data_IF_207459266793
#
_entry.id   IF_207459266793
#
_cell.length_a   1.000
_cell.length_b   1.000
_cell.length_c   1.000
_cell.angle_alpha   90.00
_cell.angle_beta   90.00
_cell.angle_gamma   90.00
#
_symmetry.space_group_name_H-M   'P 1'
#
loop_
_entity.id
_entity.type
_entity.pdbx_description
1 polymer ?
#
# COMPACT_ATOMS: atom_id res chain seq x y z
N UNK A 1 -71.30 -5.91 -22.19
CA UNK A 1 -70.05 -5.33 -22.34
C UNK A 1 -69.30 -5.61 -21.38
N UNK A 2 -68.44 -6.19 -20.76
CA UNK A 2 -67.44 -6.76 -19.75
C UNK A 2 -66.46 -6.62 -20.36
N UNK A 3 -65.70 -5.53 -19.91
CA UNK A 3 -64.46 -5.35 -20.01
C UNK A 3 -63.16 -6.84 -19.05
N UNK A 4 -62.50 -6.94 -19.78
CA UNK A 4 -61.30 -7.89 -19.69
C UNK A 4 -59.85 -7.17 -19.19
N UNK A 5 -59.54 -7.39 -18.20
CA UNK A 5 -58.74 -6.72 -17.42
C UNK A 5 -57.32 -8.02 -17.91
N UNK A 6 -56.22 -7.14 -17.98
CA UNK A 6 -54.96 -7.92 -18.46
C UNK A 6 -54.35 -7.53 -17.35
N UNK A 7 -53.82 -8.63 -16.57
CA UNK A 7 -52.82 -8.95 -15.79
C UNK A 7 -51.32 -8.43 -16.25
N UNK A 8 -50.27 -7.84 -16.39
CA UNK A 8 -48.90 -7.82 -16.32
C UNK A 8 -48.31 -8.15 -15.43
N UNK A 9 -47.43 -9.23 -15.87
CA UNK A 9 -46.52 -9.33 -14.77
C UNK A 9 -45.31 -9.29 -15.39
N UNK A 10 -44.46 -8.54 -14.62
CA UNK A 10 -43.44 -7.91 -14.87
C UNK A 10 -42.29 -8.77 -14.07
N UNK A 11 -41.62 -9.67 -14.48
CA UNK A 11 -40.59 -10.35 -13.87
C UNK A 11 -39.03 -9.09 -14.12
N UNK A 12 -38.71 -8.91 -13.24
CA UNK A 12 -37.80 -8.16 -12.82
C UNK A 12 -36.67 -8.92 -13.17
N UNK A 13 -35.68 -9.47 -14.04
CA UNK A 13 -34.58 -10.40 -13.40
C UNK A 13 -33.59 -9.93 -13.49
N UNK A 14 -32.91 -9.46 -11.91
CA UNK A 14 -31.60 -8.84 -11.51
C UNK A 14 -30.70 -9.79 -12.24
N UNK A 15 -30.04 -9.41 -13.64
CA UNK A 15 -28.80 -9.85 -13.81
C UNK A 15 -27.91 -9.26 -14.42
N UNK A 16 -26.29 -8.69 -13.71
CA UNK A 16 -25.61 -8.15 -13.78
C UNK A 16 -24.66 -8.92 -15.17
N UNK A 17 -25.02 -8.62 -16.06
CA UNK A 17 -24.61 -8.80 -17.28
C UNK A 17 -23.20 -7.90 -17.56
N UNK A 18 -21.86 -9.06 -17.26
CA UNK A 18 -20.83 -8.67 -17.98
C UNK A 18 -21.14 -7.77 -19.24
N UNK A 19 -20.64 -6.49 -19.61
CA UNK A 19 -20.33 -6.21 -21.01
C UNK A 19 -19.41 -7.04 -22.16
N UNK A 20 -19.60 -8.47 -22.38
CA UNK A 20 -19.59 -9.25 -23.50
C UNK A 20 -19.02 -8.19 -24.99
N UNK A 21 -18.20 -8.41 -25.04
CA UNK A 21 -17.29 -7.78 -26.56
C UNK A 21 -18.20 -8.52 -27.74
N UNK A 22 -18.40 -8.22 -29.15
CA UNK A 22 -19.42 -9.06 -29.96
C UNK A 22 -18.66 -10.26 -30.38
N UNK A 23 -18.08 -11.09 -29.71
CA UNK A 23 -17.23 -12.32 -30.15
C UNK A 23 -17.75 -12.87 -28.49
N UNK A 24 -18.26 -12.99 -27.78
CA UNK A 24 -18.30 -13.46 -26.46
C UNK A 24 -17.01 -13.65 -25.29
N UNK A 25 -15.75 -12.47 -25.46
CA UNK A 25 -14.79 -12.33 -25.17
C UNK A 25 -15.16 -11.19 -23.87
N UNK A 26 -15.07 -11.44 -23.04
CA UNK A 26 -15.02 -10.31 -21.93
C UNK A 26 -14.26 -9.21 -22.18
N UNK A 27 -15.10 -8.27 -21.78
CA UNK A 27 -13.99 -6.64 -22.31
C UNK A 27 -12.83 -6.55 -21.10
N UNK A 28 -11.73 -5.92 -21.68
CA UNK A 28 -10.58 -6.38 -20.83
C UNK A 28 -9.42 -7.67 -20.99
N UNK A 29 -10.11 -8.33 -21.58
CA UNK A 29 -9.36 -10.04 -21.66
C UNK A 29 -7.57 -9.63 -22.53
N UNK A 30 -7.11 -9.81 -21.28
CA UNK A 30 -5.73 -10.14 -21.66
C UNK A 30 -4.79 -8.42 -21.78
N UNK A 31 -5.86 -7.35 -20.96
CA UNK A 31 -5.85 -6.09 -20.49
C UNK A 31 -4.68 -6.08 -19.46
N UNK A 32 -3.96 -4.99 -18.78
CA UNK A 32 -3.31 -5.41 -17.46
C UNK A 32 -4.92 -4.90 -16.71
N UNK A 33 -4.25 -5.17 -15.38
CA UNK A 33 -5.80 -5.40 -14.25
C UNK A 33 -5.87 -3.64 -14.02
N UNK A 34 -7.33 -3.73 -14.69
CA UNK A 34 -7.94 -2.66 -14.48
C UNK A 34 -8.54 -2.38 -16.02
N UNK A 35 -8.37 -3.08 -16.65
CA UNK A 35 -8.83 -3.42 -18.20
C UNK A 35 -10.13 -3.91 -18.04
N UNK A 36 -10.72 -4.43 -17.44
CA UNK A 36 -11.84 -5.14 -16.93
C UNK A 36 -13.13 -4.15 -17.13
N UNK A 37 -12.83 -2.64 -16.78
CA UNK A 37 -13.99 -1.70 -16.45
C UNK A 37 -13.34 -0.70 -16.09
N UNK A 38 -13.75 0.50 -16.40
CA UNK A 38 -13.66 1.37 -15.42
C UNK A 38 -13.59 1.95 -14.13
N UNK A 39 -12.29 2.77 -13.48
CA UNK A 39 -12.37 2.23 -12.29
C UNK A 39 -13.55 3.30 -11.39
N UNK A 40 -14.57 3.23 -10.46
CA UNK A 40 -15.63 3.52 -10.22
C UNK A 40 -16.10 3.49 -8.99
N UNK A 41 -15.20 2.74 -8.06
CA UNK A 41 -14.76 3.07 -6.45
C UNK A 41 -13.89 4.50 -6.22
N UNK A 42 -14.93 5.35 -5.39
CA UNK A 42 -14.06 6.73 -5.20
C UNK A 42 -13.56 6.02 -3.58
N UNK A 43 -12.28 6.96 -3.26
CA UNK A 43 -11.74 6.89 -2.16
C UNK A 43 -11.84 8.81 -2.01
N UNK A 44 -11.81 8.82 -0.53
CA UNK A 44 -11.77 10.66 -0.18
C UNK A 44 -10.22 10.58 -0.26
N UNK A 45 -10.33 12.02 -0.41
CA UNK A 45 -9.13 13.23 -0.78
C UNK A 45 -8.77 14.13 -0.23
N UNK A 46 -8.09 14.50 0.81
CA UNK A 46 -8.42 15.39 1.65
C UNK A 46 -6.75 16.04 2.09
N UNK A 47 -6.60 17.71 1.98
CA UNK A 47 -5.49 18.52 2.32
C UNK A 47 -5.29 18.22 3.80
N UNK A 48 -6.28 18.56 4.31
CA UNK A 48 -6.43 18.34 6.19
C UNK A 48 -6.53 17.20 6.82
N UNK A 49 -5.05 16.29 7.53
CA UNK A 49 -4.60 15.46 8.42
C UNK A 49 -6.55 15.83 9.57
N UNK A 50 -6.90 14.58 9.23
CA UNK A 50 -8.10 14.68 10.56
C UNK A 50 -7.27 14.47 11.80
N UNK A 51 -7.96 15.00 12.79
CA UNK A 51 -7.65 14.36 14.24
C UNK A 51 -7.82 12.70 14.58
N UNK A 52 -6.96 12.49 15.18
CA UNK A 52 -7.05 11.09 15.84
C UNK A 52 -8.34 10.00 15.96
N UNK A 53 -9.38 11.22 16.43
CA UNK A 53 -10.84 10.25 16.87
C UNK A 53 -11.60 10.56 15.60
N UNK A 54 -11.27 11.77 14.46
CA UNK A 54 -12.03 11.43 13.09
C UNK A 54 -11.22 10.37 12.48
N UNK A 55 -10.03 10.31 12.15
CA UNK A 55 -9.22 9.01 11.78
C UNK A 55 -10.01 7.67 12.00
N UNK A 56 -9.53 7.76 13.15
CA UNK A 56 -10.38 6.60 13.77
C UNK A 56 -11.98 6.29 13.67
N UNK A 57 -12.73 6.83 13.59
CA UNK A 57 -14.12 6.97 14.02
C UNK A 57 -15.04 6.60 12.28
N UNK A 58 -14.00 7.69 11.47
CA UNK A 58 -14.19 7.22 9.63
C UNK A 58 -13.51 6.77 8.69
N UNK A 59 -12.56 6.65 9.25
CA UNK A 59 -11.54 5.42 7.99
C UNK A 59 -10.54 4.20 8.85
N UNK A 60 -9.81 4.37 9.85
CA UNK A 60 -9.43 3.08 10.74
C UNK A 60 -10.32 1.93 11.32
N UNK A 61 -11.78 2.66 11.85
CA UNK A 61 -12.60 1.36 12.74
C UNK A 61 -13.37 0.90 11.21
N UNK A 62 -13.91 1.87 10.28
CA UNK A 62 -14.83 1.39 8.53
C UNK A 62 -14.24 0.40 7.90
N UNK A 63 -12.52 0.39 7.87
CA UNK A 63 -11.84 -0.15 6.90
C UNK A 63 -11.50 0.56 5.68
N UNK A 64 -12.03 2.18 5.58
CA UNK A 64 -12.32 3.13 4.92
C UNK A 64 -10.37 4.16 4.65
N UNK A 65 -9.87 3.68 3.08
CA UNK A 65 -9.02 4.07 2.56
C UNK A 65 -9.15 5.58 2.52
N UNK A 66 -8.31 6.56 2.57
CA UNK A 66 -7.89 7.82 2.79
C UNK A 66 -6.93 8.46 2.20
N UNK A 67 -6.81 9.38 1.33
CA UNK A 67 -5.70 10.25 0.79
C UNK A 67 -5.37 11.39 1.45
N UNK A 68 -4.20 11.92 1.77
CA UNK A 68 -3.99 12.98 2.26
C UNK A 68 -3.38 13.65 1.47
N UNK A 69 -3.98 14.35 0.94
CA UNK A 69 -2.91 15.24 -0.21
C UNK A 69 -1.96 16.14 0.76
N UNK A 70 -0.18 16.39 0.47
CA UNK A 70 0.46 16.92 0.54
C UNK A 70 1.33 16.56 2.33
N UNK A 71 0.22 15.59 3.27
CA UNK A 71 0.54 15.46 4.30
C UNK A 71 2.16 15.12 4.78
N UNK A 72 2.70 14.58 3.49
CA UNK A 72 4.17 14.26 4.06
C UNK A 72 5.34 15.72 4.17
N UNK A 73 4.40 16.81 3.51
CA UNK A 73 5.18 18.22 3.39
C UNK A 73 5.84 18.56 4.90
N UNK A 74 5.83 18.19 5.80
CA UNK A 74 6.62 18.46 7.07
C UNK A 74 7.42 17.28 7.48
N UNK A 75 7.80 15.99 6.86
CA UNK A 75 8.92 15.61 6.55
C UNK A 75 10.41 15.95 5.80
N UNK A 76 11.26 15.90 7.12
CA UNK A 76 12.64 16.59 6.37
C UNK A 76 13.00 15.50 5.39
N UNK A 77 12.78 14.28 5.35
CA UNK A 77 12.76 13.18 3.79
C UNK A 77 12.53 14.10 2.45
N UNK A 78 11.56 14.81 3.05
CA UNK A 78 10.85 15.00 1.04
C UNK A 78 11.84 16.21 0.75
N UNK A 79 12.27 16.99 1.89
CA UNK A 79 13.45 17.93 1.09
C UNK A 79 15.31 17.44 0.96
N UNK A 80 15.52 16.62 1.78
CA UNK A 80 16.52 16.18 2.32
C UNK A 80 17.25 14.96 1.45
N UNK A 81 16.24 13.68 1.29
CA UNK A 81 16.17 12.32 0.66
C UNK A 81 16.90 12.43 -1.09
N UNK A 82 17.79 13.11 -1.32
CA UNK A 82 18.37 13.55 -2.80
C UNK A 82 18.93 11.82 -2.39
N UNK A 83 19.66 11.50 -3.87
CA UNK A 83 20.80 10.40 -4.14
C UNK A 83 22.00 10.77 -3.11
N UNK A 84 22.36 12.08 -3.01
CA UNK A 84 23.66 12.48 -2.43
C UNK A 84 23.87 12.69 -1.44
N UNK A 85 22.31 12.72 -0.73
CA UNK A 85 21.91 13.16 0.93
C UNK A 85 22.04 11.60 1.33
N UNK A 86 21.24 11.00 0.65
CA UNK A 86 21.44 9.56 1.48
C UNK A 86 22.45 8.87 1.23
N UNK A 87 23.36 8.86 -0.22
CA UNK A 87 24.91 8.17 -0.09
C UNK A 87 25.64 9.17 1.20
N UNK A 88 25.46 9.99 1.20
CA UNK A 88 26.26 10.47 2.50
C UNK A 88 26.25 10.11 3.62
N UNK A 89 25.13 10.36 4.20
CA UNK A 89 24.29 10.18 5.46
C UNK A 89 24.04 8.68 6.26
N UNK A 90 23.50 7.64 4.98
CA UNK A 90 23.09 6.66 4.88
C UNK A 90 23.82 5.58 3.63
N UNK A 91 24.93 5.87 3.39
CA UNK A 91 24.98 4.97 2.91
C UNK A 91 26.09 3.76 2.91
N UNK A 92 26.24 3.80 4.27
CA UNK A 92 26.69 2.15 4.39
C UNK A 92 25.59 1.45 5.23
N UNK A 93 24.26 2.15 5.05
CA UNK A 93 23.68 1.36 5.77
C UNK A 93 23.06 0.07 5.29
N UNK A 94 22.81 -0.98 5.56
CA UNK A 94 22.04 -1.96 4.93
C UNK A 94 20.36 -1.80 4.17
N UNK A 95 20.21 -2.65 3.22
CA UNK A 95 18.84 -2.61 2.76
C UNK A 95 18.43 -3.86 2.12
N UNK A 96 17.55 -4.44 2.43
CA UNK A 96 16.81 -5.49 1.70
C UNK A 96 16.69 -5.25 0.07
N UNK A 97 16.56 -5.42 -0.86
CA UNK A 97 16.29 -5.71 -2.37
C UNK A 97 15.71 -6.82 -2.98
N UNK A 98 14.41 -6.56 -3.81
CA UNK A 98 13.78 -7.31 -4.48
C UNK A 98 14.12 -6.81 -5.92
N UNK A 99 12.93 -7.70 -6.56
CA UNK A 99 13.28 -7.52 -8.16
C UNK A 99 12.26 -6.73 -8.55
N UNK A 100 12.14 -5.53 -9.73
CA UNK A 100 11.30 -4.10 -9.87
C UNK A 100 9.78 -4.59 -10.17
N UNK A 101 9.86 -6.31 -10.61
CA UNK A 101 8.63 -7.17 -11.20
C UNK A 101 8.23 -7.85 -10.27
N UNK A 102 7.65 -7.69 -9.37
CA UNK A 102 7.74 -8.76 -7.77
C UNK A 102 7.16 -10.20 -8.23
N UNK A 103 6.71 -10.66 -9.59
CA UNK A 103 6.07 -11.63 -9.93
C UNK A 103 7.59 -12.27 -10.72
N UNK A 104 8.16 -11.62 -11.19
CA UNK A 104 8.87 -11.90 -12.64
C UNK A 104 10.31 -11.99 -12.66
N UNK A 105 10.75 -10.90 -11.26
CA UNK A 105 12.18 -10.34 -11.74
C UNK A 105 12.78 -11.65 -10.66
N UNK A 106 14.13 -11.81 -10.79
CA UNK A 106 15.08 -12.36 -10.20
C UNK A 106 15.42 -11.61 -9.00
N UNK A 107 15.69 -12.14 -7.86
CA UNK A 107 16.12 -11.75 -6.64
C UNK A 107 17.60 -11.37 -6.76
N UNK A 108 17.98 -9.63 -6.61
CA UNK A 108 19.00 -8.76 -6.66
C UNK A 108 20.46 -9.45 -5.81
N UNK A 109 21.37 -9.29 -6.86
CA UNK A 109 22.75 -9.53 -5.90
C UNK A 109 23.26 -7.95 -5.66
N UNK A 110 23.59 -7.69 -4.45
CA UNK A 110 23.88 -6.45 -3.60
C UNK A 110 24.94 -6.57 -3.28
N UNK A 111 25.72 -5.78 -2.66
CA UNK A 111 27.02 -5.81 -2.25
C UNK A 111 27.57 -6.87 -0.90
N UNK A 112 26.37 -6.52 -0.58
CA UNK A 112 26.16 -7.81 0.79
C UNK A 112 25.25 -9.17 0.36
N UNK A 113 25.21 -9.11 -0.59
CA UNK A 113 24.91 -10.32 -1.04
C UNK A 113 23.65 -11.09 -1.99
N UNK A 114 23.18 -12.10 -1.64
CA UNK A 114 21.44 -11.40 -2.57
C UNK A 114 20.91 -11.86 -1.99
N UNK A 115 19.98 -10.54 -2.59
CA UNK A 115 18.64 -10.00 -1.95
C UNK A 115 19.12 -9.21 -0.67
N UNK A 116 20.67 -8.59 -0.84
CA UNK A 116 21.21 -7.83 0.63
C UNK A 116 22.32 -6.46 -0.65
N UNK A 117 21.55 -5.63 0.22
CA UNK A 117 22.95 -4.15 -0.59
C UNK A 117 23.66 -3.27 0.81
N UNK A 118 24.37 -2.36 0.51
CA UNK A 118 24.18 -1.16 0.95
C UNK A 118 23.93 0.42 0.43
N UNK A 119 23.02 0.86 0.84
CA UNK A 119 22.38 1.86 0.08
C UNK A 119 23.19 2.91 -0.86
N UNK A 120 24.11 3.07 -0.09
CA UNK A 120 25.06 3.39 -1.45
C UNK A 120 25.99 3.10 -2.46
N UNK A 121 25.79 1.56 -2.28
CA UNK A 121 25.70 0.95 -3.42
C UNK A 121 24.55 0.57 -4.48
N UNK A 122 23.51 0.61 -4.03
CA UNK A 122 22.34 0.54 -4.21
C UNK A 122 21.95 1.67 -5.11
N UNK A 123 22.18 3.24 -4.75
CA UNK A 123 22.18 4.31 -5.59
C UNK A 123 22.67 4.61 -6.44
N UNK A 124 24.04 3.74 -6.62
CA UNK A 124 25.26 4.04 -8.05
C UNK A 124 24.59 3.54 -8.81
N UNK A 125 24.05 1.57 -9.13
CA UNK A 125 23.33 1.22 -9.89
C UNK A 125 22.15 0.84 -10.23
N UNK A 126 21.21 1.26 -9.32
CA UNK A 126 19.94 1.40 -9.62
C UNK A 126 19.05 1.40 -10.46
N UNK A 127 19.50 2.74 -11.22
CA UNK A 127 19.05 2.71 -12.89
C UNK A 127 19.05 1.85 -14.02
N UNK A 128 20.24 1.29 -13.69
CA UNK A 128 20.67 0.20 -14.63
C UNK A 128 20.59 -1.25 -14.23
N UNK A 129 19.84 -1.53 -13.24
CA UNK A 129 19.97 -2.63 -12.88
C UNK A 129 18.04 -3.00 -12.16
N UNK A 130 17.60 -3.92 -12.61
CA UNK A 130 16.23 -4.68 -11.73
C UNK A 130 16.33 -4.92 -10.65
N UNK A 131 16.34 -3.86 -10.03
CA UNK A 131 16.44 -3.73 -8.36
C UNK A 131 15.64 -3.02 -7.34
N UNK A 132 14.89 -3.32 -6.53
CA UNK A 132 13.59 -2.48 -6.02
C UNK A 132 14.16 -2.42 -4.56
N UNK A 133 14.61 -1.54 -3.89
CA UNK A 133 14.77 -1.66 -2.07
C UNK A 133 12.73 -2.00 -1.53
N UNK A 134 12.82 -3.53 -0.86
CA UNK A 134 12.08 -3.71 -0.02
C UNK A 134 12.32 -4.13 1.19
N UNK A 135 12.76 -2.72 2.10
CA UNK A 135 13.61 -3.09 3.35
C UNK A 135 12.67 -2.39 4.03
N UNK A 136 12.65 -3.10 5.78
CA UNK A 136 12.61 -2.21 7.22
C UNK A 136 13.66 -0.96 7.02
N UNK A 137 13.25 -0.34 6.81
CA UNK A 137 13.76 1.68 7.35
C UNK A 137 14.45 0.99 8.43
N UNK A 138 15.91 1.74 8.13
CA UNK A 138 17.05 1.78 9.33
C UNK A 138 16.53 2.59 10.07
N UNK A 139 16.59 2.60 11.58
CA UNK A 139 16.72 3.51 12.84
C UNK A 139 17.30 4.96 12.74
N UNK A 140 18.55 5.00 12.00
CA UNK A 140 19.22 5.91 11.72
C UNK A 140 18.78 6.74 10.67
N UNK A 141 17.57 6.41 9.93
CA UNK A 141 17.11 7.06 9.56
C UNK A 141 15.44 7.79 9.76
N UNK A 142 15.23 7.52 10.95
CA UNK A 142 13.64 7.80 11.22
C UNK A 142 13.74 9.25 11.71
N UNK A 143 14.88 9.97 11.87
CA UNK A 143 15.36 11.35 12.19
C UNK A 143 14.74 11.83 11.08
N UNK A 144 14.68 12.06 10.07
CA UNK A 144 14.01 12.72 8.73
C UNK A 144 12.46 11.87 8.24
N UNK A 145 11.97 11.07 9.12
CA UNK A 145 10.62 10.92 9.02
C UNK A 145 9.68 10.92 9.70
N UNK A 146 8.33 11.48 9.68
CA UNK A 146 7.60 12.44 10.70
C UNK A 146 6.11 11.32 10.71
N UNK A 147 5.84 11.39 11.44
CA UNK A 147 4.75 10.55 11.85
C UNK A 147 3.24 11.34 11.80
N UNK A 148 2.43 11.23 11.36
CA UNK A 148 0.93 12.15 11.09
C UNK A 148 0.24 12.63 12.16
N UNK A 149 0.20 13.66 12.47
CA UNK A 149 -0.69 13.44 13.62
C UNK A 149 -2.22 13.04 13.85
N UNK A 150 -2.66 12.53 12.89
CA UNK A 150 -3.86 11.16 13.27
C UNK A 150 -3.19 10.21 13.69
N UNK A 151 -1.94 9.83 13.83
CA UNK A 151 -1.39 8.84 14.44
C UNK A 151 -0.09 9.02 15.68
N UNK A 152 -0.33 10.51 15.76
CA UNK A 152 0.73 10.80 16.75
C UNK A 152 0.24 10.68 18.07
N UNK A 153 -0.77 9.49 18.69
CA UNK A 153 -1.05 9.36 20.31
C UNK A 153 -2.00 8.46 20.36
N UNK A 154 -2.37 8.07 21.32
CA UNK A 154 -3.37 7.33 21.90
C UNK A 154 -2.51 5.31 21.11
N UNK A 155 -3.46 4.88 21.31
CA UNK A 155 -2.83 3.34 20.89
C UNK A 155 -2.73 3.20 19.65
N UNK A 156 -2.93 3.79 18.51
CA UNK A 156 -2.50 4.57 16.83
C UNK A 156 -1.32 4.66 17.04
N UNK A 157 -0.87 5.44 17.80
CA UNK A 157 0.80 6.16 17.81
C UNK A 157 1.57 5.05 19.00
N UNK A 158 1.22 4.56 19.73
CA UNK A 158 1.95 3.68 20.99
C UNK A 158 1.72 2.06 20.12
N UNK A 159 1.47 2.22 18.81
CA UNK A 159 1.29 0.49 18.31
C UNK A 159 1.80 0.65 16.67
N UNK A 160 3.06 1.24 16.40
CA UNK A 160 3.66 1.30 15.46
C UNK A 160 4.19 -0.08 15.56
N UNK A 161 4.19 -0.97 14.31
CA UNK A 161 4.80 -2.49 13.89
C UNK A 161 5.95 -2.56 13.76
N UNK A 162 6.06 -1.46 12.41
CA UNK A 162 7.23 -2.20 11.74
C UNK A 162 7.13 -0.71 10.62
N UNK A 163 8.09 -0.35 9.93
CA UNK A 163 8.03 0.39 9.19
C UNK A 163 8.86 0.46 7.85
N UNK A 164 8.39 0.60 7.18
CA UNK A 164 9.42 0.24 5.76
C UNK A 164 9.70 1.67 4.87
N UNK A 165 10.84 1.07 4.23
CA UNK A 165 11.18 1.76 3.01
C UNK A 165 11.14 0.93 1.67
N UNK A 166 10.47 1.85 0.61
CA UNK A 166 9.88 1.17 -0.86
C UNK A 166 10.92 2.18 -1.35
N UNK A 167 12.07 1.70 -2.15
CA UNK A 167 12.79 2.91 -3.15
C UNK A 167 13.38 2.09 -4.75
N UNK A 168 12.58 2.52 -5.53
CA UNK A 168 13.06 2.46 -7.11
C UNK A 168 13.76 3.51 -7.89
N UNK A 169 14.05 3.24 -9.11
CA UNK A 169 14.60 4.29 -10.28
C UNK A 169 13.42 4.58 -11.27
N UNK A 170 11.98 3.93 -10.29
CA UNK A 170 10.95 4.04 -11.26
C UNK A 170 10.79 2.59 -11.93
N UNK A 171 9.50 2.02 -12.97
CA UNK A 171 9.48 1.16 -13.81
C UNK A 171 9.27 0.09 -13.19
N UNK A 172 8.63 -0.03 -11.61
CA UNK A 172 8.87 -0.92 -10.69
C UNK A 172 6.66 -1.23 -10.63
N UNK A 173 6.54 -2.34 -10.84
CA UNK A 173 5.18 -3.40 -10.61
C UNK A 173 4.95 -3.86 -9.18
N UNK A 174 3.76 -3.76 -8.73
CA UNK A 174 3.69 -4.54 -7.37
C UNK A 174 2.62 -6.02 -8.09
N UNK A 175 2.16 -6.96 -7.70
CA UNK A 175 1.27 -7.83 -7.85
C UNK A 175 0.31 -7.40 -7.20
N UNK A 176 -1.23 -8.00 -7.60
CA UNK A 176 -2.42 -7.74 -6.78
C UNK A 176 -2.29 -8.51 -5.56
N UNK A 177 -1.87 -7.83 -4.56
CA UNK A 177 -1.82 -8.32 -3.38
C UNK A 177 -2.55 -7.41 -1.99
N UNK A 178 -2.49 -7.77 -0.53
CA UNK A 178 -2.98 -7.02 0.44
C UNK A 178 -2.27 -8.00 1.24
N UNK A 179 -2.45 -6.48 2.54
CA UNK A 179 -1.16 -6.63 3.71
C UNK A 179 -1.65 -6.92 4.76
N UNK A 180 -1.13 -7.31 5.77
CA UNK A 180 -1.51 -7.89 7.23
C UNK A 180 -1.93 -6.99 8.16
N UNK A 181 -1.38 -5.32 7.58
CA UNK A 181 -1.64 -4.35 8.86
C UNK A 181 -2.20 -3.20 7.84
N UNK A 182 -2.54 -2.61 8.79
CA UNK A 182 -2.82 -1.24 8.34
C UNK A 182 -1.91 -0.45 8.18
N UNK A 183 -1.88 0.86 7.41
CA UNK A 183 -0.63 1.61 6.89
C UNK A 183 -0.91 2.98 6.59
N UNK A 184 -0.13 3.83 6.96
CA UNK A 184 0.24 4.80 6.48
C UNK A 184 1.01 5.35 5.42
N UNK A 185 1.11 4.97 4.04
CA UNK A 185 2.64 5.26 3.08
C UNK A 185 2.41 6.94 2.99
N UNK A 186 3.85 7.03 2.99
CA UNK A 186 3.69 8.72 2.38
C UNK A 186 5.17 8.42 1.16
N UNK A 187 5.02 9.16 0.09
CA UNK A 187 5.67 8.89 -1.32
C UNK A 187 6.51 10.39 -0.90
N UNK A 188 7.69 10.08 -0.46
CA UNK A 188 8.59 11.01 -0.35
C UNK A 188 9.46 11.61 -1.52
N UNK A 189 9.33 10.67 -2.45
CA UNK A 189 9.73 11.11 -3.85
C UNK A 189 9.29 10.33 -5.14
N UNK A 190 9.26 11.09 -6.61
CA UNK A 190 8.36 9.93 -7.76
C UNK A 190 7.02 10.16 -7.67
N UNK A 191 6.23 9.17 -8.38
CA UNK A 191 4.70 9.11 -8.59
C UNK A 191 4.53 7.54 -8.76
N UNK A 192 3.06 7.64 -7.77
CA UNK A 192 2.98 6.18 -7.84
C UNK A 192 1.40 5.88 -7.89
N UNK A 193 0.96 5.24 -8.91
CA UNK A 193 -0.59 4.55 -9.48
C UNK A 193 -0.75 3.47 -8.16
N UNK A 194 -2.18 3.94 -7.97
CA UNK A 194 -2.74 2.78 -6.67
C UNK A 194 -3.95 2.63 -7.00
N UNK A 195 -4.13 1.35 -7.71
CA UNK A 195 -5.44 0.39 -7.81
C UNK A 195 -5.45 -0.34 -6.44
N UNK A 196 -6.96 0.11 -5.99
CA UNK A 196 -7.45 -0.44 -4.72
C UNK A 196 -8.59 -0.94 -5.10
N UNK A 197 -8.31 -2.64 -4.13
CA UNK A 197 -9.93 -3.50 -4.56
C UNK A 197 -10.32 -3.21 -2.65
N UNK A 198 -11.47 -3.10 -2.59
CA UNK A 198 -12.45 -3.42 -1.13
C UNK A 198 -11.68 -4.96 -1.03
N UNK A 199 -12.03 -4.95 0.30
CA UNK A 199 -11.51 -6.53 1.38
C UNK A 199 -13.04 -7.46 0.96
N UNK A 200 -13.96 -6.78 0.90
CA UNK A 200 -15.19 -7.30 0.20
C UNK A 200 -15.53 -8.03 -0.49
N UNK A 201 -14.14 -7.58 -2.03
CA UNK A 201 -13.83 -8.92 -3.46
C UNK A 201 -13.60 -9.85 -3.08
N UNK A 202 -12.58 -9.94 -1.84
CA UNK A 202 -11.99 -10.78 -1.97
C UNK A 202 -12.43 -12.38 -2.27
N UNK A 203 -13.42 -12.88 -2.02
CA UNK A 203 -14.31 -13.97 -2.78
C UNK A 203 -13.99 -14.30 -4.14
N UNK A 204 -14.05 -13.18 -5.02
CA UNK A 204 -13.42 -12.71 -6.51
C UNK A 204 -12.25 -12.65 -6.99
N UNK A 205 -11.56 -12.73 -6.04
CA UNK A 205 -10.16 -13.00 -6.19
C UNK A 205 -8.89 -14.05 -5.98
N UNK A 206 -8.61 -14.77 -6.96
CA UNK A 206 -7.99 -16.28 -6.99
C UNK A 206 -6.48 -15.69 -6.56
N UNK A 207 -6.67 -16.48 -5.26
CA UNK A 207 -5.38 -16.17 -4.24
C UNK A 207 -4.44 -17.50 -4.22
N UNK A 208 -3.20 -17.10 -4.55
CA UNK A 208 -2.44 -17.85 -4.25
C UNK A 208 -2.52 -18.95 -2.84
N UNK A 209 -2.00 -20.43 -2.61
CA UNK A 209 -2.49 -20.95 -1.36
C UNK A 209 -1.57 -20.02 -0.64
N UNK A 210 -1.80 -19.77 0.80
CA UNK A 210 -1.39 -19.35 2.49
C UNK A 210 -2.13 -19.87 3.38
N UNK A 211 -0.82 -20.16 4.37
CA UNK A 211 -1.42 -20.88 5.36
C UNK A 211 -2.49 -20.30 6.34
N UNK A 212 -3.25 -20.56 6.75
CA UNK A 212 -4.26 -20.11 7.74
C UNK A 212 -3.93 -19.19 9.08
N UNK A 213 -2.62 -18.72 9.42
CA UNK A 213 -2.06 -18.06 9.88
C UNK A 213 -1.54 -16.59 9.64
N UNK A 214 -1.21 -16.64 8.22
CA UNK A 214 -0.84 -15.52 7.01
C UNK A 214 -2.05 -14.58 7.14
N UNK A 215 -2.15 -13.55 7.44
CA UNK A 215 -3.22 -12.57 7.40
C UNK A 215 -2.92 -11.49 6.31
N UNK A 216 -1.77 -11.37 5.38
CA UNK A 216 -1.55 -10.76 4.13
C UNK A 216 -1.91 -11.76 3.07
N UNK A 217 -1.77 -11.20 1.93
CA UNK A 217 -1.60 -12.36 0.84
C UNK A 217 -1.79 -11.75 -0.67
N UNK A 218 -1.34 -12.58 -1.60
CA UNK A 218 -1.59 -12.15 -2.80
C UNK A 218 -2.23 -12.95 -4.13
N UNK A 219 -2.86 -12.45 -5.14
CA UNK A 219 -3.53 -13.11 -6.17
C UNK A 219 -2.44 -13.74 -7.33
N UNK A 220 -3.09 -14.77 -8.06
CA UNK A 220 -1.96 -15.50 -9.39
C UNK A 220 -2.35 -14.90 -10.54
N UNK A 221 -2.99 -13.74 -10.86
CA UNK A 221 -3.37 -13.23 -11.97
C UNK A 221 -2.20 -12.72 -12.03
N UNK A 222 -1.82 -12.63 -13.67
CA UNK A 222 -0.82 -11.70 -14.31
C UNK A 222 -1.22 -10.26 -14.36
N UNK A 223 -1.14 -9.25 -13.82
CA UNK A 223 -1.84 -7.96 -13.54
C UNK A 223 -1.23 -7.32 -14.30
N UNK A 224 0.24 -7.75 -15.69
CA UNK A 224 -0.19 -7.21 -17.21
C UNK A 224 -0.77 -7.44 -17.90
N UNK A 225 -1.61 -8.71 -17.77
CA UNK A 225 -2.33 -9.44 -18.78
C UNK A 225 -3.35 -10.79 -18.22
N UNK A 226 -4.23 -10.05 -17.52
CA UNK A 226 -5.16 -10.88 -17.32
C UNK A 226 -5.93 -11.52 -17.79
N UNK A 227 -5.78 -12.54 -17.61
CA UNK A 227 -7.00 -13.91 -18.65
C UNK A 227 -8.16 -13.90 -17.76
N UNK A 228 -8.84 -13.24 -18.36
CA UNK A 228 -10.52 -13.31 -18.12
C UNK A 228 -11.44 -14.64 -18.46
N UNK A 229 -10.91 -15.35 -19.09
CA UNK A 229 -11.35 -16.51 -19.47
C UNK A 229 -10.62 -17.53 -18.34
N UNK A 230 -9.51 -17.41 -17.81
CA UNK A 230 -9.33 -18.08 -16.93
C UNK A 230 -9.73 -17.85 -15.20
N UNK A 231 -9.94 -16.66 -15.18
CA UNK A 231 -9.90 -15.36 -13.60
C UNK A 231 -11.37 -14.57 -14.10
N UNK A 232 -12.52 -15.16 -14.46
CA UNK A 232 -13.90 -14.64 -15.05
C UNK A 232 -14.26 -13.55 -14.14
N UNK A 233 -14.43 -14.41 -12.53
CA UNK A 233 -14.63 -13.43 -11.63
C UNK A 233 -14.14 -12.26 -11.45
N UNK A 234 -12.72 -11.75 -12.18
CA UNK A 234 -12.30 -10.40 -11.52
C UNK A 234 -13.13 -9.52 -12.70
N UNK A 235 -14.05 -9.74 -13.52
CA UNK A 235 -15.26 -8.93 -14.07
C UNK A 235 -16.16 -8.38 -12.85
N UNK A 236 -16.27 -8.75 -12.02
CA UNK A 236 -16.99 -8.54 -10.73
C UNK A 236 -16.41 -7.40 -9.82
N UNK A 237 -15.22 -7.23 -10.03
CA UNK A 237 -14.52 -6.47 -9.08
C UNK A 237 -14.34 -5.16 -9.80
N UNK A 238 -15.32 -3.93 -8.44
CA UNK A 238 -15.11 -2.84 -8.89
C UNK A 238 -13.87 -2.19 -8.12
N UNK A 239 -13.06 -1.25 -8.70
CA UNK A 239 -11.98 -1.22 -7.94
C UNK A 239 -11.44 1.12 -7.99
N UNK A 240 -10.98 1.39 -7.25
CA UNK A 240 -10.05 2.79 -7.41
C UNK A 240 -9.13 2.72 -7.91
N UNK A 241 -8.18 3.64 -8.54
CA UNK A 241 -7.28 4.06 -9.51
C UNK A 241 -6.94 5.81 -8.96
N UNK A 242 -6.14 5.62 -8.34
CA UNK A 242 -5.44 6.83 -7.89
C UNK A 242 -3.68 7.48 -8.34
N UNK A 243 -3.50 8.19 -8.50
CA UNK A 243 -2.23 9.06 -8.47
C UNK A 243 -1.17 9.55 -7.25
N UNK A 244 -0.84 9.21 -6.87
CA UNK A 244 -0.10 9.65 -6.00
C UNK A 244 1.21 10.54 -6.33
N UNK A 245 1.70 11.81 -5.77
CA UNK A 245 2.98 12.30 -6.01
C UNK A 245 3.12 12.67 -4.48
N UNK A 246 4.96 13.08 -4.82
CA UNK A 246 5.64 13.57 -3.36
C UNK A 246 4.85 14.62 -2.53
N UNK A 247 4.74 14.02 -0.98
CA UNK A 247 4.63 14.86 -0.50
C UNK A 247 3.21 14.16 -0.04
N UNK A 248 2.29 13.14 -0.95
CA UNK A 248 1.01 12.65 -0.60
C UNK A 248 1.13 11.37 0.33
N UNK A 249 0.65 11.08 1.10
CA UNK A 249 -0.06 9.80 2.46
C UNK A 249 -0.97 9.22 2.06
N UNK A 250 -0.84 8.07 2.23
CA UNK A 250 -2.13 7.10 2.20
C UNK A 250 -2.34 6.33 3.18
N UNK A 251 -3.68 6.46 3.73
CA UNK A 251 -4.02 5.66 4.68
C UNK A 251 -4.84 4.00 3.77
N UNK A 252 -3.95 2.71 4.04
CA UNK A 252 -4.43 1.72 3.17
C UNK A 252 -4.57 0.48 4.55
N UNK A 253 -6.51 0.62 4.86
CA UNK A 253 -6.79 -0.43 5.55
C UNK A 253 -6.00 -1.79 5.46
N UNK A 254 -5.76 -2.56 6.19
CA UNK A 254 -5.15 -3.75 6.52
C UNK A 254 -6.39 -4.51 5.50
N UNK A 255 -5.80 -5.57 5.05
CA UNK A 255 -6.54 -6.61 4.14
C UNK A 255 -7.31 -5.76 2.70
N UNK A 256 -6.63 -4.58 2.56
CA UNK A 256 -7.13 -4.13 1.18
C UNK A 256 -6.58 -4.34 0.16
N UNK A 257 -6.77 -5.02 -0.93
CA UNK A 257 -6.02 -4.97 -2.08
C UNK A 257 -5.67 -4.22 -2.70
N UNK A 258 -4.41 -4.35 -3.24
CA UNK A 258 -3.85 -3.25 -4.52
C UNK A 258 -3.09 -3.51 -5.45
N UNK A 259 -2.56 -2.88 -6.50
CA UNK A 259 -1.32 -3.05 -7.04
C UNK A 259 -0.90 -1.88 -7.38
N UNK A 260 0.15 -1.59 -7.37
CA UNK A 260 1.09 -0.41 -7.55
C UNK A 260 1.71 -0.37 -8.51
N UNK A 261 2.32 0.61 -9.43
CA UNK A 261 3.15 1.21 -10.63
C UNK A 261 3.45 2.61 -9.92
N UNK A 262 4.86 2.45 -10.20
CA UNK A 262 5.74 3.54 -10.18
C UNK A 262 6.64 4.09 -11.07
N UNK A 263 6.99 5.29 -11.38
CA UNK A 263 6.78 6.20 -12.66
C UNK A 263 8.49 6.73 -12.61
N UNK A 264 9.10 6.69 -13.86
CA UNK A 264 10.08 7.91 -14.58
C UNK A 264 11.07 7.91 -14.19
N UNK A 265 10.99 8.18 -12.31
CA UNK A 265 12.32 8.57 -11.38
C UNK A 265 12.23 8.41 -10.26
N UNK A 266 13.41 8.21 -9.24
CA UNK A 266 13.52 7.96 -7.96
C UNK A 266 12.37 8.01 -7.11
N UNK A 267 11.78 6.84 -6.89
CA UNK A 267 10.35 6.70 -6.25
C UNK A 267 11.16 6.43 -4.82
N UNK A 268 10.71 7.18 -3.91
CA UNK A 268 10.73 6.74 -1.91
C UNK A 268 9.59 6.93 -1.72
N UNK A 269 8.92 5.99 -0.92
CA UNK A 269 8.01 6.02 -0.24
C UNK A 269 7.85 5.21 1.04
N UNK A 270 7.86 5.40 2.45
CA UNK A 270 7.94 5.07 3.83
C UNK A 270 6.38 4.81 4.36
N UNK A 271 6.39 3.47 4.81
CA UNK A 271 5.10 2.71 5.50
C UNK A 271 5.25 2.57 6.39
N UNK A 272 4.17 3.05 7.22
CA UNK A 272 4.79 2.96 8.73
C UNK A 272 3.01 2.02 9.37
N UNK A 273 3.53 0.52 9.47
CA UNK A 273 2.23 -0.58 9.99
C UNK A 273 2.13 -0.47 11.01
N UNK A 274 0.99 -0.06 11.26
CA UNK A 274 0.44 0.14 12.96
C UNK A 274 -0.87 -1.45 12.89
N UNK A 275 -0.52 -1.50 14.37
CA UNK A 275 -1.76 -2.64 14.71
C UNK A 275 -3.04 -2.89 14.25
N UNK A 276 -3.89 -3.98 14.75
CA UNK A 276 -5.13 -4.26 13.80
C UNK A 276 -5.96 -3.96 14.81
N UNK A 277 -5.76 -2.90 15.41
CA UNK A 277 -6.35 -2.38 16.69
C UNK A 277 -7.91 -2.51 17.26
N UNK A 278 -9.12 -3.08 17.60
CA UNK A 278 -10.32 -3.10 17.73
C UNK A 278 -11.14 -1.81 18.28
N UNK A 279 -10.15 -0.90 19.27
CA UNK A 279 -10.70 0.00 20.29
C UNK A 279 -9.84 1.10 19.96
N UNK A 280 -10.03 2.52 19.93
CA UNK A 280 -9.45 3.34 20.13
C UNK A 280 -8.90 3.95 21.41
N UNK A 281 -7.82 3.90 21.94
CA UNK A 281 -8.06 4.44 23.33
C UNK A 281 -7.08 5.92 22.92
N UNK A 282 -7.55 7.23 23.15
CA UNK A 282 -6.92 8.55 23.23
C UNK A 282 -6.19 8.61 24.22
N UNK A 283 -5.24 8.03 24.98
CA UNK A 283 -4.58 8.01 26.07
C UNK A 283 -3.17 8.99 25.80
N UNK A 284 -2.73 10.04 25.92
CA UNK A 284 -1.77 11.00 25.21
C UNK A 284 -2.05 12.02 24.53
N UNK A 285 -3.72 11.88 23.71
CA UNK A 285 -3.80 12.24 23.03
C UNK A 285 -4.19 14.19 23.12
N UNK A 286 -3.35 15.52 22.91
CA UNK A 286 -3.81 16.43 23.21
C UNK A 286 -4.49 17.12 21.53
N UNK A 287 -6.12 16.92 22.59
CA UNK A 287 -7.36 17.33 21.55
C UNK A 287 -6.80 19.29 20.92
N UNK A 288 -6.41 20.01 22.02
CA UNK A 288 -6.25 21.44 21.50
C UNK A 288 -4.46 21.60 20.72
N UNK A 289 -3.83 20.80 20.83
CA UNK A 289 -2.79 21.07 20.06
C UNK A 289 -2.46 19.43 19.22
N UNK A 290 -2.69 18.86 18.43
CA UNK A 290 -2.18 17.66 17.59
C UNK A 290 -1.24 18.71 16.60
N UNK A 291 -0.15 17.66 16.88
CA UNK A 291 1.25 17.95 16.22
C UNK A 291 1.62 16.22 15.47
N UNK A 292 2.45 16.70 14.08
CA UNK A 292 3.62 15.98 13.59
C UNK A 292 4.60 15.88 14.66
N UNK A 293 4.83 14.34 14.59
CA UNK A 293 6.35 13.99 15.50
C UNK A 293 7.29 13.43 14.77
N UNK A 294 8.33 13.45 15.20
CA UNK A 294 9.60 13.04 14.32
C UNK A 294 9.50 11.21 14.80
N UNK A 295 9.76 10.16 13.64
CA UNK A 295 9.69 9.00 13.92
C UNK A 295 10.49 8.39 15.19
N UNK A 296 11.39 8.89 15.08
CA UNK A 296 12.85 8.61 16.22
C UNK A 296 12.54 8.98 17.42
N UNK A 297 11.01 9.89 17.62
CA UNK A 297 10.43 10.18 18.97
C UNK A 297 9.20 8.80 19.15
N UNK A 298 9.06 8.10 18.74
CA UNK A 298 7.86 6.40 18.26
C UNK A 298 8.39 5.60 18.88
N UNK A 299 7.88 4.53 19.33
CA UNK A 299 8.20 3.55 19.76
C UNK A 299 7.52 2.34 18.75
N UNK A 300 8.70 1.75 18.04
CA UNK A 300 8.36 0.77 17.24
C UNK A 300 8.93 -0.59 17.36
N UNK A 301 7.67 -1.67 17.20
CA UNK A 301 8.11 -2.89 17.94
C UNK A 301 9.01 -3.55 17.43
N UNK A 302 9.22 -3.37 15.77
CA UNK A 302 10.24 -4.23 15.06
C UNK A 302 11.21 -2.98 14.53
N UNK A 303 11.43 -2.68 15.50
CA UNK A 303 12.91 -1.65 14.94
C UNK A 303 14.03 -2.20 14.72
N UNK A 304 15.05 -1.71 13.02
CA UNK A 304 15.86 -2.27 13.39
C UNK A 304 17.21 -1.17 12.88
N UNK A 305 17.92 -1.76 13.59
CA UNK A 305 19.41 -0.69 13.13
C UNK A 305 20.10 -0.15 12.03
N UNK A 306 19.79 -0.99 10.52
CA UNK A 306 20.05 -0.69 9.31
C UNK A 306 21.54 -1.72 9.54
N UNK A 307 21.60 -2.60 10.21
CA UNK A 307 22.53 -3.85 9.62
C UNK A 307 21.99 -4.54 10.26
N UNK A 308 22.66 -6.22 9.91
CA UNK A 308 22.96 -7.55 10.39
C UNK A 308 21.36 -8.41 10.21
N UNK A 309 20.81 -8.96 11.09
CA UNK A 309 19.46 -9.52 11.06
C UNK A 309 17.94 -8.46 10.97
N UNK A 310 17.45 -8.01 10.24
CA UNK A 310 16.25 -7.80 9.74
C UNK A 310 14.80 -8.51 10.67
N UNK A 311 14.35 -7.56 11.22
CA UNK A 311 13.12 -8.16 11.11
C UNK A 311 11.77 -8.22 11.31
N UNK A 312 11.63 -7.68 9.91
CA UNK A 312 10.86 -7.25 8.71
C UNK A 312 9.70 -8.92 8.42
N UNK A 313 8.18 -8.70 8.54
CA UNK A 313 7.57 -9.01 8.29
C UNK A 313 7.53 -9.87 9.77
N UNK A 314 8.18 -9.59 10.96
CA UNK A 314 7.25 -10.23 12.12
C UNK A 314 5.94 -10.25 12.66
N UNK A 315 5.22 -10.85 13.14
CA UNK A 315 4.09 -10.82 13.83
C UNK A 315 3.89 -9.37 14.90
N UNK A 316 2.26 -9.08 14.74
CA UNK A 316 2.28 -8.61 16.09
C UNK A 316 2.17 -8.67 16.96
N UNK A 317 2.75 -8.88 17.95
CA UNK A 317 2.51 -9.51 19.53
C UNK A 317 1.76 -8.60 20.47
N UNK A 318 1.17 -7.95 20.30
CA UNK A 318 -0.18 -7.59 21.02
C UNK A 318 -1.50 -7.64 20.61
N UNK A 319 -1.54 -8.64 19.49
CA UNK A 319 -2.44 -9.14 19.02
C UNK A 319 -2.82 -10.68 18.66
N UNK A 320 -1.26 -11.38 19.82
CA UNK A 320 -1.24 -13.13 19.62
C UNK A 320 -2.14 -13.73 20.79
N UNK A 321 -3.48 -12.54 20.95
CA UNK A 321 -4.59 -13.70 21.83
C UNK A 321 -5.21 -14.47 20.82
#
# INVERSE_FOLDING_TARGET
MLPTFALLTLYVTSGVRAALEDDGIPTGHMEPFGGHRRADVLIEETEVIPDPWTFWEKYVKPETPLILRGAARKSPALDLWTEEYLDKHYGSLEVRLEGKLEATSRIPVGSEGLGRDKLGSFLKHYHQTDSYIVSQLPEPMYRDVTVLSCMSCGNMGGRIVEVDLWMSSGDSQSVLHKDAFNQINCLMNGTKRWKFVDSKYEPYIHKTYEPDREIGGRSDINVNQVDLLRFPNITKIHYSDYTLYAGDCLFLPKGYYHQVDSFDTMNVAVSMLFSRIQTFEDNGCDRDNQRNIPLNEMEVLWSWPGHGIMTMGNMDVWNLK
#
